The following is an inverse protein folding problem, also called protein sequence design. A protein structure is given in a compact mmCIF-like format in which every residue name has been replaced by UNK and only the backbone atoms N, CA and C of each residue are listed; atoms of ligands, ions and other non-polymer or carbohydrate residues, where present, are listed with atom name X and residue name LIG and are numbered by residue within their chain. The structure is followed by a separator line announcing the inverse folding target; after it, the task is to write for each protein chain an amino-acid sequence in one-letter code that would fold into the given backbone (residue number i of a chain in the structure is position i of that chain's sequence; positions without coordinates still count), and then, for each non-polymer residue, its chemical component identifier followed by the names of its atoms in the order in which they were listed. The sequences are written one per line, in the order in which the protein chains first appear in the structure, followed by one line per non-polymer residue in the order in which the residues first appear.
data_IF_456413747778
#
_entry.id   IF_456413747778
#
_cell.length_a   1.000
_cell.length_b   1.000
_cell.length_c   1.000
_cell.angle_alpha   90.00
_cell.angle_beta   90.00
_cell.angle_gamma   90.00
#
_symmetry.space_group_name_H-M   'P 1'
#
loop_
_entity.id
_entity.type
_entity.pdbx_description
1 polymer ?
#
# COMPACT_ATOMS: atom_id res chain seq x y z
N UNK A 1 20.63 -2.48 -6.36
CA UNK A 1 18.85 -2.52 -5.91
C UNK A 1 17.98 -1.80 -6.80
N UNK A 2 18.66 -0.21 -6.92
CA UNK A 2 16.99 0.26 -7.41
C UNK A 2 17.22 -0.14 -9.24
N UNK A 3 17.70 -0.46 -9.78
CA UNK A 3 17.99 -1.21 -11.28
C UNK A 3 16.85 -2.13 -11.38
N UNK A 4 16.93 -3.36 -10.11
CA UNK A 4 16.90 -3.87 -10.11
C UNK A 4 15.37 -4.26 -9.56
N UNK A 5 15.06 -3.37 -8.68
CA UNK A 5 13.42 -3.73 -8.40
C UNK A 5 12.79 -2.66 -9.56
N UNK A 6 13.01 -2.10 -10.91
CA UNK A 6 12.98 -1.33 -11.79
C UNK A 6 12.23 -2.35 -12.39
N UNK A 7 12.66 -3.89 -12.54
CA UNK A 7 12.18 -5.00 -13.18
C UNK A 7 10.83 -5.93 -12.60
N UNK A 8 10.60 -5.90 -11.00
CA UNK A 8 9.56 -6.19 -10.33
C UNK A 8 8.55 -5.71 -10.54
N UNK A 9 7.41 -5.73 -11.55
CA UNK A 9 6.76 -4.93 -11.88
C UNK A 9 5.37 -6.01 -11.47
N UNK A 10 4.05 -4.85 -11.50
CA UNK A 10 3.02 -5.31 -11.18
C UNK A 10 1.86 -4.76 -12.43
N UNK A 11 0.97 -5.35 -13.08
CA UNK A 11 0.05 -4.90 -14.16
C UNK A 11 -0.63 -3.83 -13.22
N UNK A 12 -1.11 -3.55 -12.27
CA UNK A 12 -2.29 -2.47 -11.70
C UNK A 12 -1.03 -1.39 -10.87
N UNK A 13 -0.10 -2.36 -10.18
CA UNK A 13 0.58 -1.31 -9.00
C UNK A 13 1.62 -0.78 -9.32
N UNK A 14 2.01 -1.11 -10.62
CA UNK A 14 3.54 -0.94 -11.29
C UNK A 14 4.74 -1.29 -10.73
N UNK A 15 5.43 -0.86 -10.46
CA UNK A 15 6.84 -1.31 -9.57
C UNK A 15 7.25 -1.28 -8.21
N UNK A 16 8.32 -1.82 -7.52
CA UNK A 16 8.68 -1.32 -6.61
C UNK A 16 9.96 -0.48 -6.13
N UNK A 17 9.72 0.13 -5.00
CA UNK A 17 10.62 1.43 -4.63
C UNK A 17 11.08 1.42 -3.50
N UNK A 18 12.13 2.17 -4.06
CA UNK A 18 13.48 2.60 -2.68
C UNK A 18 12.85 4.71 -2.64
N UNK A 19 13.06 5.29 -1.38
CA UNK A 19 13.08 6.24 -1.57
C UNK A 19 14.02 7.04 -0.23
N UNK A 20 15.41 6.74 -0.30
CA UNK A 20 16.09 7.82 0.52
C UNK A 20 15.43 9.25 0.59
N UNK A 21 14.54 9.38 1.97
CA UNK A 21 14.14 10.96 2.02
C UNK A 21 14.92 11.47 2.77
N UNK A 22 15.78 11.23 3.74
CA UNK A 22 16.69 11.89 4.52
C UNK A 22 17.90 11.66 4.58
N UNK A 23 19.03 12.65 4.52
CA UNK A 23 20.40 12.26 4.35
C UNK A 23 21.07 12.88 5.84
N UNK A 24 21.89 12.73 6.84
CA UNK A 24 22.02 13.62 7.94
C UNK A 24 23.77 12.83 8.16
N UNK A 25 24.62 14.11 8.09
CA UNK A 25 26.14 13.27 7.77
C UNK A 25 27.02 15.19 8.38
N UNK A 26 27.96 15.06 9.31
CA UNK A 26 28.53 15.77 9.76
C UNK A 26 28.17 17.57 10.52
N UNK A 27 29.42 17.75 11.67
CA UNK A 27 28.25 18.81 12.26
C UNK A 27 28.95 20.35 11.79
N UNK A 28 30.17 20.18 11.24
CA UNK A 28 30.50 21.68 10.72
C UNK A 28 31.59 21.44 9.57
N UNK A 29 31.62 22.19 8.59
CA UNK A 29 31.52 22.52 7.56
C UNK A 29 33.11 21.85 7.49
N UNK A 30 34.09 22.12 8.39
CA UNK A 30 35.53 22.17 8.01
C UNK A 30 35.76 20.28 9.02
N UNK A 31 34.85 19.93 9.26
CA UNK A 31 35.38 18.36 9.91
C UNK A 31 34.83 17.17 8.94
N UNK A 32 35.62 15.82 8.63
CA UNK A 32 35.16 14.97 7.99
C UNK A 32 34.21 14.91 9.37
N UNK A 33 33.04 14.14 8.59
CA UNK A 33 32.34 13.55 9.19
C UNK A 33 32.57 11.62 9.64
N UNK A 34 32.10 11.25 11.09
CA UNK A 34 32.28 10.19 11.13
C UNK A 34 31.31 9.45 11.12
N UNK A 35 29.81 9.55 11.15
CA UNK A 35 28.64 9.04 11.13
C UNK A 35 28.01 9.58 9.69
N UNK A 36 26.91 8.53 9.22
CA UNK A 36 25.98 9.06 7.97
C UNK A 36 24.91 8.52 8.43
N UNK A 37 23.85 9.39 8.89
CA UNK A 37 22.43 8.48 9.09
C UNK A 37 21.46 8.52 7.35
N UNK A 38 21.16 7.52 7.03
CA UNK A 38 19.90 7.45 6.12
C UNK A 38 18.40 6.78 6.39
N UNK A 39 17.73 7.97 6.06
CA UNK A 39 16.09 7.23 6.28
C UNK A 39 15.40 7.33 5.07
N UNK A 40 14.80 5.93 4.73
CA UNK A 40 13.94 6.03 3.83
C UNK A 40 12.63 4.98 4.39
N UNK A 41 12.28 4.92 2.43
CA UNK A 41 11.42 3.92 2.63
C UNK A 41 11.29 3.08 1.98
N UNK A 42 11.14 1.77 1.64
CA UNK A 42 11.00 0.73 0.91
C UNK A 42 9.17 -0.14 0.87
N UNK A 43 8.96 0.11 -0.56
CA UNK A 43 7.61 -0.21 -0.72
C UNK A 43 7.84 -1.44 -2.11
N UNK A 44 6.75 -2.52 -1.23
CA UNK A 44 6.96 -3.35 -2.31
C UNK A 44 5.29 -4.08 -2.35
N UNK A 45 5.29 -5.06 -3.72
CA UNK A 45 4.31 -5.32 -4.32
C UNK A 45 3.81 -6.64 -3.58
N UNK A 46 2.29 -7.35 -3.93
CA UNK A 46 1.96 -7.86 -3.50
C UNK A 46 2.60 -9.44 -3.95
N UNK A 47 3.11 -10.67 -2.82
CA UNK A 47 3.70 -11.43 -3.53
C UNK A 47 5.28 -11.44 -2.27
N UNK A 48 5.28 -10.40 -2.07
CA UNK A 48 7.09 -10.22 -1.69
C UNK A 48 6.48 -9.95 0.17
N UNK A 49 7.10 -10.70 0.89
CA UNK A 49 7.10 -10.34 2.44
C UNK A 49 8.11 -9.37 2.91
N UNK A 50 7.87 -9.03 4.22
CA UNK A 50 8.88 -8.44 4.85
C UNK A 50 9.83 -8.53 4.96
N UNK A 51 9.75 -10.22 5.61
CA UNK A 51 11.59 -11.12 5.67
C UNK A 51 12.27 -11.60 4.57
N UNK A 52 11.43 -11.22 3.15
CA UNK A 52 11.81 -11.50 1.98
C UNK A 52 12.86 -9.49 1.86
N UNK A 53 11.78 -8.87 1.66
CA UNK A 53 12.63 -7.54 1.51
C UNK A 53 13.67 -7.24 2.74
N UNK A 54 13.50 -7.27 3.79
CA UNK A 54 14.49 -7.52 5.11
C UNK A 54 16.08 -7.79 4.55
N UNK A 55 15.30 -9.57 4.46
CA UNK A 55 16.98 -9.96 3.85
C UNK A 55 17.51 -9.55 2.47
N UNK A 56 17.29 -8.85 1.45
CA UNK A 56 17.66 -8.20 0.43
C UNK A 56 18.16 -7.12 0.96
N UNK A 57 17.50 -6.21 1.79
CA UNK A 57 18.85 -4.97 2.60
C UNK A 57 20.01 -5.53 3.35
N UNK A 58 19.45 -6.48 4.20
CA UNK A 58 20.60 -7.45 5.14
C UNK A 58 22.08 -7.59 4.01
N UNK A 59 21.72 -8.44 2.83
CA UNK A 59 22.52 -8.69 2.18
C UNK A 59 23.13 -7.44 1.45
N UNK A 60 22.77 -6.20 0.99
CA UNK A 60 23.50 -5.25 0.45
C UNK A 60 23.97 -4.51 1.46
N UNK A 61 23.92 -4.27 2.54
CA UNK A 61 24.14 -3.72 3.68
C UNK A 61 25.85 -3.96 4.36
N UNK A 62 25.51 -5.61 4.33
CA UNK A 62 26.92 -6.70 4.71
C UNK A 62 27.72 -6.32 3.28
N UNK A 63 27.25 -6.58 2.33
CA UNK A 63 28.09 -6.05 1.19
C UNK A 63 29.04 -4.87 1.02
N UNK A 64 27.78 -3.91 0.74
CA UNK A 64 28.77 -2.43 1.36
C UNK A 64 29.68 -2.07 2.81
N UNK A 65 29.43 -2.84 3.95
CA UNK A 65 30.47 -2.95 5.01
C UNK A 65 31.34 -3.90 4.97
N UNK A 66 31.37 -4.89 3.97
CA UNK A 66 32.45 -5.46 3.68
C UNK A 66 33.64 -4.67 2.76
N UNK A 67 32.63 -4.10 1.50
CA UNK A 67 33.83 -3.43 0.37
C UNK A 67 34.40 -2.33 1.22
N UNK A 68 33.48 -1.18 1.77
CA UNK A 68 34.10 -0.10 2.28
C UNK A 68 34.73 0.26 4.01
N UNK A 69 34.60 -1.37 4.63
CA UNK A 69 35.38 -1.23 6.23
C UNK A 69 34.66 -0.49 7.01
N UNK A 70 32.93 -0.15 6.65
CA UNK A 70 32.27 0.63 7.64
C UNK A 70 31.30 -0.21 8.15
N UNK A 71 31.22 -0.02 9.49
CA UNK A 71 30.74 -0.35 10.48
C UNK A 71 28.98 -0.07 9.84
N UNK A 72 28.00 -0.47 9.68
CA UNK A 72 26.40 -0.11 9.50
C UNK A 72 25.62 -0.94 10.47
N UNK A 73 24.42 0.06 10.77
CA UNK A 73 23.63 -0.12 12.50
C UNK A 73 22.66 -0.28 11.24
N UNK A 74 21.09 -0.79 11.44
CA UNK A 74 20.19 -0.84 10.56
C UNK A 74 19.06 -1.11 11.51
N UNK A 75 17.95 -0.07 11.25
CA UNK A 75 16.39 -0.67 11.60
C UNK A 75 15.24 -0.35 11.20
N UNK A 76 14.70 -1.40 11.03
CA UNK A 76 13.97 -1.93 10.03
C UNK A 76 12.63 -1.87 10.62
N UNK A 77 11.60 -1.68 9.99
CA UNK A 77 9.91 -1.48 10.58
C UNK A 77 9.24 -1.50 9.87
N UNK A 78 8.16 -2.50 9.72
CA UNK A 78 7.07 -3.09 8.91
C UNK A 78 5.94 -2.04 9.75
N UNK A 79 5.50 -1.27 8.41
CA UNK A 79 4.02 -0.24 8.33
C UNK A 79 3.27 -1.85 8.49
N UNK A 80 2.71 -2.11 7.40
CA UNK A 80 2.14 -3.10 6.23
C UNK A 80 2.33 -3.64 5.44
N UNK A 81 1.95 -4.79 5.39
CA UNK A 81 2.24 -5.59 3.86
C UNK A 81 1.56 -5.02 2.90
N UNK A 82 2.50 -5.43 1.26
CA UNK A 82 1.47 -4.97 0.62
C UNK A 82 0.37 -6.62 0.03
N UNK A 83 -1.38 -5.73 -0.46
CA UNK A 83 -2.23 -7.07 -0.68
C UNK A 83 -2.99 -6.61 -1.85
N UNK A 84 -3.61 -7.50 -2.57
CA UNK A 84 -4.52 -7.04 -3.41
C UNK A 84 -5.83 -8.12 -3.10
N UNK A 85 -7.03 -7.96 -4.09
CA UNK A 85 -7.79 -8.47 -3.55
C UNK A 85 -8.63 -9.71 -5.34
N UNK A 86 -8.85 -10.50 -5.52
CA UNK A 86 -9.14 -11.58 -6.43
C UNK A 86 -10.48 -10.43 -6.75
N UNK A 87 -10.43 -10.31 -8.06
CA UNK A 87 -11.53 -9.94 -9.14
C UNK A 87 -12.86 -10.69 -9.08
N UNK A 88 -12.57 -11.93 -8.57
CA UNK A 88 -13.25 -13.17 -8.46
C UNK A 88 -14.30 -13.35 -7.29
N UNK A 89 -13.19 -12.53 -6.10
CA UNK A 89 -13.80 -12.18 -4.44
C UNK A 89 -15.60 -12.11 -4.47
N UNK A 90 -16.25 -12.35 -3.65
CA UNK A 90 -17.33 -11.98 -3.39
C UNK A 90 -17.66 -10.10 -2.97
N UNK A 91 -16.87 -10.18 -2.30
CA UNK A 91 -16.46 -8.90 -2.09
C UNK A 91 -16.38 -8.20 -2.81
N UNK A 92 -15.74 -8.40 -3.97
CA UNK A 92 -15.29 -7.37 -5.31
C UNK A 92 -16.59 -7.38 -5.99
N UNK A 93 -16.97 -8.70 -6.34
CA UNK A 93 -18.35 -8.65 -7.26
C UNK A 93 -19.63 -7.92 -6.57
N UNK A 94 -19.77 -7.77 -5.24
CA UNK A 94 -20.69 -6.90 -4.71
C UNK A 94 -20.74 -5.46 -5.07
N UNK A 95 -19.36 -4.99 -4.48
CA UNK A 95 -19.04 -3.87 -4.82
C UNK A 95 -19.13 -3.06 -5.82
N UNK A 96 -18.21 -3.99 -7.41
CA UNK A 96 -18.56 -3.48 -8.62
C UNK A 96 -20.05 -3.57 -9.23
N UNK A 97 -20.87 -4.23 -8.70
CA UNK A 97 -22.46 -4.23 -8.92
C UNK A 97 -22.92 -3.16 -8.31
N UNK A 98 -22.74 -2.92 -6.82
CA UNK A 98 -23.30 -1.93 -6.42
C UNK A 98 -22.65 -0.13 -7.01
N UNK A 99 -21.36 -0.32 -7.19
CA UNK A 99 -21.08 0.84 -8.05
C UNK A 99 -21.63 0.90 -9.33
N UNK A 100 -21.86 -0.18 -10.23
CA UNK A 100 -22.90 -0.36 -11.37
C UNK A 100 -23.64 0.19 -10.84
N UNK A 101 -24.72 -0.32 -9.69
CA UNK A 101 -26.28 -0.03 -10.01
C UNK A 101 -26.34 1.59 -9.30
N UNK A 102 -25.16 2.34 -8.81
CA UNK A 102 -25.57 3.54 -8.26
C UNK A 102 -24.60 4.63 -9.26
N UNK A 103 -23.69 4.43 -10.05
CA UNK A 103 -23.01 5.40 -11.00
C UNK A 103 -23.39 4.87 -12.51
N UNK A 104 -23.83 3.53 -12.75
CA UNK A 104 -24.43 3.70 -14.13
C UNK A 104 -22.94 2.79 -14.84
N UNK A 105 -22.03 2.50 -13.99
CA UNK A 105 -20.59 1.92 -15.18
C UNK A 105 -20.38 1.26 -13.75
N UNK A 106 -19.07 0.33 -13.76
CA UNK A 106 -18.38 -0.29 -12.63
C UNK A 106 -16.68 0.63 -12.86
N UNK A 107 -16.42 0.91 -11.94
CA UNK A 107 -14.91 1.57 -11.69
C UNK A 107 -13.80 0.75 -12.35
N UNK A 108 -13.17 1.24 -12.95
CA UNK A 108 -11.85 0.55 -13.46
C UNK A 108 -11.04 0.30 -12.49
N UNK A 109 -10.49 -0.84 -12.21
CA UNK A 109 -9.32 -1.72 -11.54
C UNK A 109 -8.47 -0.84 -11.15
N UNK A 110 -7.69 -0.58 -9.96
CA UNK A 110 -6.42 -0.12 -9.84
C UNK A 110 -6.22 -0.36 -8.39
N UNK A 111 -4.73 -0.07 -8.17
CA UNK A 111 -3.51 0.57 -6.90
C UNK A 111 -3.72 1.62 -6.25
N UNK A 112 -3.41 1.62 -5.11
CA UNK A 112 -3.07 2.88 -4.43
C UNK A 112 -1.47 2.75 -3.99
N UNK A 113 -0.12 3.73 -3.94
CA UNK A 113 0.75 3.68 -3.78
C UNK A 113 0.93 3.81 -2.20
N UNK A 114 0.14 3.66 -1.16
CA UNK A 114 0.10 3.94 0.31
C UNK A 114 -0.50 3.05 0.77
N UNK A 115 -0.07 2.51 2.12
CA UNK A 115 -0.66 1.91 3.42
C UNK A 115 -2.29 2.70 3.65
N UNK A 116 -2.74 1.87 3.93
CA UNK A 116 -4.24 1.98 4.55
C UNK A 116 -4.67 1.26 5.43
N UNK A 117 -5.77 1.28 5.31
CA UNK A 117 -6.30 0.51 7.02
C UNK A 117 -6.92 -0.70 6.65
N UNK A 118 -6.98 -0.43 4.76
CA UNK A 118 -7.12 -2.15 4.26
C UNK A 118 -5.86 -3.43 4.21
N UNK A 119 -4.94 -2.41 4.19
CA UNK A 119 -3.34 -3.09 4.85
C UNK A 119 -3.47 -4.11 6.37
N UNK A 120 -4.35 -3.33 6.88
CA UNK A 120 -4.33 -4.10 8.52
C UNK A 120 -5.46 -5.11 8.38
N UNK A 121 -6.52 -5.18 7.60
CA UNK A 121 -7.42 -5.62 7.69
C UNK A 121 -7.34 -7.32 6.93
N UNK A 122 -6.61 -7.01 6.04
CA UNK A 122 -6.02 -8.10 5.41
C UNK A 122 -4.85 -8.91 6.14
N UNK A 123 -3.80 -8.01 6.37
CA UNK A 123 -2.62 -8.79 7.74
C UNK A 123 -3.17 -9.19 9.03
N UNK A 124 -4.24 -8.68 9.29
CA UNK A 124 -4.52 -9.20 10.91
C UNK A 124 -5.45 -9.88 11.09
N UNK A 125 -6.25 -9.38 10.05
CA UNK A 125 -7.53 -9.94 10.41
C UNK A 125 -8.16 -11.00 9.26
N UNK A 126 -7.44 -11.36 8.15
CA UNK A 126 -7.28 -12.22 7.70
C UNK A 126 -8.87 -12.03 6.53
N UNK A 127 -8.86 -10.66 6.61
CA UNK A 127 -10.07 -10.68 5.66
C UNK A 127 -10.09 -9.85 4.51
N UNK A 128 -10.99 -9.81 3.32
CA UNK A 128 -10.70 -9.35 2.06
C UNK A 128 -10.90 -7.70 2.34
N UNK A 129 -10.47 -6.72 1.43
CA UNK A 129 -10.31 -5.50 1.90
C UNK A 129 -10.60 -4.93 0.00
N UNK A 130 -11.11 -3.62 0.50
CA UNK A 130 -11.35 -2.46 -0.91
C UNK A 130 -11.04 -1.36 -0.38
N UNK A 131 -10.07 -0.64 -1.13
CA UNK A 131 -10.22 0.83 -0.82
C UNK A 131 -10.99 1.77 -1.86
N UNK A 132 -11.65 2.30 -1.47
CA UNK A 132 -12.48 3.08 -1.67
C UNK A 132 -12.83 4.86 -0.86
N UNK A 133 -13.24 5.64 -1.94
CA UNK A 133 -14.23 6.79 -0.91
C UNK A 133 -14.43 7.79 -2.14
N UNK A 134 -14.84 8.83 -1.55
CA UNK A 134 -15.30 10.13 -2.56
C UNK A 134 -13.80 10.50 -3.02
N UNK A 135 -14.10 11.55 -4.01
CA UNK A 135 -14.02 12.37 -5.14
C UNK A 135 -13.57 13.59 -4.21
N UNK A 136 -11.85 13.66 -3.22
CA UNK A 136 -12.00 14.78 -2.46
C UNK A 136 -10.71 15.23 -3.06
N UNK A 137 -11.03 16.93 -3.32
CA UNK A 137 -9.93 17.41 -3.74
C UNK A 137 -8.95 18.29 -2.55
N UNK A 138 -7.64 18.32 -2.58
CA UNK A 138 -6.66 19.05 -1.65
C UNK A 138 -6.24 18.18 -0.84
N UNK A 139 -6.10 16.40 -0.25
CA UNK A 139 -6.01 15.77 0.58
C UNK A 139 -4.86 15.80 1.13
N UNK A 140 -5.00 16.10 2.91
CA UNK A 140 -3.89 16.25 3.94
C UNK A 140 -3.83 17.70 3.56
N UNK A 141 -4.40 18.78 3.17
CA UNK A 141 -4.38 20.27 3.33
C UNK A 141 -5.20 20.54 4.83
N UNK A 142 -5.32 22.12 4.58
CA UNK A 142 -6.10 22.77 5.32
C UNK A 142 -7.40 22.95 4.64
N UNK A 143 -7.47 23.16 2.95
CA UNK A 143 -8.39 23.56 1.97
C UNK A 143 -9.14 22.49 1.74
N UNK A 144 -9.06 21.26 2.17
CA UNK A 144 -9.58 19.71 1.70
C UNK A 144 -11.06 20.04 1.88
N UNK A 145 -11.57 19.61 0.34
CA UNK A 145 -12.98 19.52 0.23
C UNK A 145 -13.38 18.41 -0.83
N UNK A 146 -14.84 18.30 -0.28
CA UNK A 146 -15.29 16.73 -0.40
C UNK A 146 -16.95 17.06 -1.20
N UNK A 147 -17.16 16.77 -2.14
CA UNK A 147 -18.61 17.50 -2.37
C UNK A 147 -19.72 16.60 -1.84
N UNK A 148 -20.60 16.91 -1.23
CA UNK A 148 -21.69 16.30 -0.22
C UNK A 148 -22.40 14.88 -1.13
N UNK A 149 -22.55 14.95 -2.61
CA UNK A 149 -23.20 14.51 -3.36
C UNK A 149 -22.09 13.31 -3.69
N UNK A 150 -20.41 13.30 -3.15
CA UNK A 150 -19.95 12.17 -4.09
C UNK A 150 -19.89 11.24 -2.25
N UNK A 151 -20.00 11.74 -0.94
CA UNK A 151 -20.32 11.50 -0.23
C UNK A 151 -21.93 10.73 0.22
N UNK A 152 -22.69 11.01 -0.27
CA UNK A 152 -24.24 10.44 -0.53
C UNK A 152 -23.98 9.13 -1.64
N UNK A 153 -23.12 9.54 -2.47
CA UNK A 153 -22.38 7.68 -3.35
C UNK A 153 -22.03 7.45 -2.92
N UNK A 154 -20.83 7.57 -2.55
CA UNK A 154 -20.16 6.64 -1.16
C UNK A 154 -20.88 5.91 -0.21
N UNK A 155 -21.55 6.30 0.70
CA UNK A 155 -22.39 6.02 1.31
C UNK A 155 -23.39 5.16 0.71
N UNK A 156 -23.93 5.22 -0.40
CA UNK A 156 -25.24 4.36 -1.32
C UNK A 156 -24.37 3.47 -1.69
N UNK A 157 -23.11 2.94 -2.24
CA UNK A 157 -22.55 2.19 -2.55
C UNK A 157 -22.00 0.97 -1.39
N UNK A 158 -21.53 1.81 -0.30
CA UNK A 158 -21.38 1.31 0.50
C UNK A 158 -22.68 0.06 1.58
N UNK A 159 -23.31 1.09 1.64
CA UNK A 159 -24.72 -0.25 1.98
C UNK A 159 -24.89 -0.66 0.95
N UNK A 160 -25.52 -0.57 -0.41
CA UNK A 160 -25.43 -1.88 -1.12
C UNK A 160 -24.99 -2.60 -1.60
N UNK A 161 -23.10 -2.70 -1.17
CA UNK A 161 -22.28 -3.86 -1.18
C UNK A 161 -22.55 -4.37 -0.11
N UNK A 162 -22.36 -3.92 1.27
CA UNK A 162 -23.19 -4.60 2.47
C UNK A 162 -24.17 -5.63 2.37
N UNK A 163 -24.89 -5.00 1.64
CA UNK A 163 -26.44 -5.84 1.81
C UNK A 163 -26.45 -7.01 0.33
N UNK A 164 -25.47 -6.81 -0.48
CA UNK A 164 -25.26 -7.95 -1.52
C UNK A 164 -24.58 -8.73 -0.65
N UNK A 165 -23.26 -8.61 -0.58
CA UNK A 165 -22.27 -9.52 0.08
C UNK A 165 -23.15 -10.47 1.09
N UNK A 166 -23.43 -9.84 2.37
CA UNK A 166 -24.40 -10.41 3.32
C UNK A 166 -25.24 -11.46 2.94
N UNK A 167 -25.89 -11.13 1.81
CA UNK A 167 -27.10 -12.06 1.07
C UNK A 167 -26.20 -13.26 0.84
N UNK A 168 -25.28 -12.83 -0.32
CA UNK A 168 -24.43 -13.64 -1.21
C UNK A 168 -24.15 -14.91 -0.38
N UNK A 169 -23.70 -14.67 1.57
CA UNK A 169 -22.89 -15.83 2.41
C UNK A 169 -23.78 -16.28 2.92
N UNK A 170 -25.39 -15.72 2.87
CA UNK A 170 -26.55 -17.15 3.37
C UNK A 170 -26.94 -17.94 2.48
N UNK A 171 -26.70 -17.61 1.28
CA UNK A 171 -26.89 -18.68 0.07
C UNK A 171 -25.99 -19.67 -0.01
N UNK A 172 -24.77 -19.50 0.42
CA UNK A 172 -23.84 -20.38 0.83
C UNK A 172 -23.94 -21.87 1.99
N UNK A 173 -24.75 -21.32 3.25
CA UNK A 173 -24.70 -21.96 4.41
C UNK A 173 -26.20 -22.86 4.21
N UNK A 174 -27.31 -22.63 3.43
CA UNK A 174 -27.88 -23.33 3.08
C UNK A 174 -28.49 -24.70 2.35
N UNK A 175 -27.02 -24.92 1.65
CA UNK A 175 -26.62 -26.50 0.86
C UNK A 175 -25.88 -27.07 2.05
#
# INVERSE_FOLDING_TARGET
LDRELEQITHPLAGRESLIVGQVHSGEIFNQSPVELVLEGTRRWLPGNTFETVHGQFESILSEVASATGTKIDADFRESRGAYEIDQEDPLFRSFQSAVAGVSGEALPVGSKPFVDDGNAFVALGGVPAITHGPAALGAHTVNEECPVAELVRVASVYALTAIAFCQAGSDEEGT
#
